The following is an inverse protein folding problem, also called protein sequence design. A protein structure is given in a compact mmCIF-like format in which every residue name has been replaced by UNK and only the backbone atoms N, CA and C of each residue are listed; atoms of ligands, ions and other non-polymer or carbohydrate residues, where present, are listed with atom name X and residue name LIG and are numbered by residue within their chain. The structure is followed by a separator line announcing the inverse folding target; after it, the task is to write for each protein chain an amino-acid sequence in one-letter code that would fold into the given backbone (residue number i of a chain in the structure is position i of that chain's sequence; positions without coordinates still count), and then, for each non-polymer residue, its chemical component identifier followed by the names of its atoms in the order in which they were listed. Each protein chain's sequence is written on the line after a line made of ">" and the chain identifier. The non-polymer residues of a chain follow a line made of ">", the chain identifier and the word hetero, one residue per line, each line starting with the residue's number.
data_IF_880190018773
#
_entry.id   IF_880190018773
#
_cell.length_a   1.000
_cell.length_b   1.000
_cell.length_c   1.000
_cell.angle_alpha   90.00
_cell.angle_beta   90.00
_cell.angle_gamma   90.00
#
_symmetry.space_group_name_H-M   'P 1'
#
loop_
_entity.id
_entity.type
_entity.pdbx_description
1 polymer ?
#
# COMPACT_ATOMS: atom_id res chain seq x y z
N UNK A 1 -29.24 -0.36 14.06
CA UNK A 1 -29.73 -0.45 12.97
C UNK A 1 -29.03 0.08 12.11
N UNK A 2 -29.22 1.96 12.36
CA UNK A 2 -28.67 3.12 11.53
C UNK A 2 -27.42 3.27 11.33
N UNK A 3 -26.46 2.76 11.61
CA UNK A 3 -25.07 3.13 11.51
C UNK A 3 -24.08 2.17 10.21
N UNK A 4 -25.05 1.26 9.62
CA UNK A 4 -24.52 0.70 8.36
C UNK A 4 -24.20 1.28 7.72
N UNK A 5 -24.54 2.36 6.86
CA UNK A 5 -24.04 2.90 5.84
C UNK A 5 -23.41 4.64 5.58
N UNK A 6 -23.75 4.96 6.55
CA UNK A 6 -22.85 6.15 6.26
C UNK A 6 -22.28 6.80 7.82
N UNK A 7 -21.63 5.89 9.17
CA UNK A 7 -20.84 6.49 9.54
C UNK A 7 -21.16 7.05 11.01
N UNK A 8 -20.88 7.78 11.96
CA UNK A 8 -20.99 8.86 12.88
C UNK A 8 -19.97 9.42 13.34
N UNK A 9 -20.09 10.46 13.72
CA UNK A 9 -19.13 11.88 14.28
C UNK A 9 -18.97 11.04 15.69
N UNK A 10 -17.85 10.70 16.31
CA UNK A 10 -16.94 10.22 17.13
C UNK A 10 -18.24 10.80 18.10
N UNK A 11 -18.31 12.09 18.48
CA UNK A 11 -19.00 13.11 19.61
C UNK A 11 -20.33 12.27 19.59
N UNK A 12 -21.14 11.93 18.27
CA UNK A 12 -22.56 11.56 18.14
C UNK A 12 -22.51 10.02 18.67
N UNK A 13 -21.86 9.23 18.07
CA UNK A 13 -22.11 8.27 18.49
C UNK A 13 -21.38 7.37 20.20
N UNK A 14 -20.70 8.36 20.71
CA UNK A 14 -20.52 8.48 22.09
C UNK A 14 -22.03 8.70 22.99
N UNK A 15 -22.49 9.78 22.50
CA UNK A 15 -24.13 10.35 22.50
C UNK A 15 -24.86 9.50 22.74
N UNK A 16 -25.33 8.93 21.34
CA UNK A 16 -26.23 7.75 21.06
C UNK A 16 -26.04 6.40 22.11
N UNK A 17 -24.88 6.07 21.93
CA UNK A 17 -24.51 5.04 23.10
C UNK A 17 -24.58 4.85 24.43
N UNK A 18 -24.59 6.47 24.65
CA UNK A 18 -24.43 6.86 26.06
C UNK A 18 -25.82 7.02 26.62
N UNK A 19 -26.82 6.70 25.75
CA UNK A 19 -28.84 6.92 26.00
C UNK A 19 -28.75 5.99 26.74
N UNK A 20 -27.89 4.56 27.34
CA UNK A 20 -27.87 3.10 27.52
C UNK A 20 -26.72 2.69 28.64
N UNK A 21 -25.32 3.37 28.51
CA UNK A 21 -24.76 3.40 29.45
C UNK A 21 -23.77 4.40 29.51
N UNK A 22 -22.59 4.52 30.97
CA UNK A 22 -21.81 5.63 31.09
C UNK A 22 -20.93 6.07 30.25
N UNK A 23 -20.58 7.12 30.04
CA UNK A 23 -19.54 7.90 28.65
C UNK A 23 -18.30 7.22 28.64
N UNK A 24 -18.26 6.90 30.30
CA UNK A 24 -16.54 6.57 30.17
C UNK A 24 -16.38 5.12 29.44
N UNK A 25 -17.81 4.10 29.53
CA UNK A 25 -17.60 2.60 29.34
C UNK A 25 -17.52 2.94 27.73
N UNK A 26 -18.42 3.45 27.27
CA UNK A 26 -18.68 4.09 26.34
C UNK A 26 -17.21 4.22 25.04
N UNK A 27 -16.38 5.43 25.98
CA UNK A 27 -15.41 5.85 25.50
C UNK A 27 -14.11 4.95 25.49
N UNK A 28 -14.03 3.95 26.31
CA UNK A 28 -13.22 2.93 26.20
C UNK A 28 -13.05 1.77 25.47
N UNK A 29 -14.84 1.29 25.54
CA UNK A 29 -15.32 0.38 24.29
C UNK A 29 -14.62 1.00 22.47
N UNK A 30 -15.05 1.99 22.75
CA UNK A 30 -14.45 2.63 21.56
C UNK A 30 -12.95 2.82 20.77
N UNK A 31 -12.10 2.83 22.04
CA UNK A 31 -11.09 3.05 21.81
C UNK A 31 -10.21 1.81 21.67
N UNK A 32 -10.89 0.41 22.19
CA UNK A 32 -10.77 -0.53 22.16
C UNK A 32 -10.72 -1.50 20.40
N UNK A 33 -11.88 -0.89 20.06
CA UNK A 33 -12.71 -1.56 18.64
C UNK A 33 -11.97 -0.42 17.59
N UNK A 34 -11.40 0.42 17.75
CA UNK A 34 -10.25 1.89 17.10
C UNK A 34 -9.33 0.40 16.83
N UNK A 35 -8.16 0.32 18.30
CA UNK A 35 -7.45 -0.32 18.28
C UNK A 35 -7.10 -2.00 17.60
N UNK A 36 -8.25 -2.44 17.69
CA UNK A 36 -8.58 -3.65 17.15
C UNK A 36 -8.57 -3.93 15.28
N UNK A 37 -9.00 -2.78 15.16
CA UNK A 37 -9.46 -2.53 13.62
C UNK A 37 -10.86 -2.89 13.15
N UNK A 38 -11.91 -3.34 14.01
CA UNK A 38 -12.93 -3.40 13.80
C UNK A 38 -13.85 -2.28 13.61
N UNK A 39 -13.44 -1.24 14.15
CA UNK A 39 -14.01 0.22 13.49
C UNK A 39 -12.68 0.98 13.32
N UNK A 40 -12.64 2.03 12.39
CA UNK A 40 -12.04 2.63 11.79
C UNK A 40 -12.25 4.24 11.21
N UNK A 41 -11.70 5.27 11.38
CA UNK A 41 -12.10 6.76 11.00
C UNK A 41 -11.39 7.01 9.83
N UNK A 42 -13.12 7.12 8.99
CA UNK A 42 -12.89 7.78 7.81
C UNK A 42 -13.85 9.28 7.70
N UNK A 43 -13.18 9.73 6.74
CA UNK A 43 -13.66 11.29 6.60
C UNK A 43 -14.16 11.79 7.60
N UNK A 44 -13.48 11.61 9.59
CA UNK A 44 -13.79 11.96 10.85
C UNK A 44 -15.21 11.66 11.07
N UNK A 45 -15.79 10.11 10.55
CA UNK A 45 -16.60 9.29 11.39
C UNK A 45 -15.54 8.57 11.33
N UNK A 46 -16.38 7.63 12.45
CA UNK A 46 -16.27 6.07 12.98
C UNK A 46 -17.32 5.21 12.13
N UNK A 47 -16.71 4.31 11.72
CA UNK A 47 -17.73 3.56 10.36
C UNK A 47 -17.12 2.11 11.03
N UNK A 48 -17.96 0.90 10.79
CA UNK A 48 -17.21 -0.75 10.72
C UNK A 48 -16.43 -1.06 9.57
N UNK A 49 -15.44 -1.31 10.19
CA UNK A 49 -14.28 -1.92 9.28
C UNK A 49 -14.84 -2.70 8.17
N UNK A 50 -16.18 -3.39 8.23
CA UNK A 50 -17.05 -4.65 7.38
C UNK A 50 -17.49 -3.77 6.45
N UNK A 51 -17.96 -2.74 7.40
CA UNK A 51 -18.98 -1.58 5.92
C UNK A 51 -18.41 -0.72 5.36
N UNK A 52 -17.47 -0.23 5.43
CA UNK A 52 -16.30 0.06 4.67
C UNK A 52 -15.87 -0.67 3.18
N UNK A 53 -15.74 -1.40 3.80
CA UNK A 53 -15.44 -3.14 2.82
C UNK A 53 -16.85 -3.45 1.71
N UNK A 54 -17.98 -3.13 2.11
CA UNK A 54 -19.15 -3.44 1.45
C UNK A 54 -19.82 -2.36 0.10
N UNK A 55 -19.62 -1.02 0.43
CA UNK A 55 -20.36 0.03 0.40
C UNK A 55 -20.01 1.25 -0.79
N UNK A 56 -18.33 1.18 -0.62
CA UNK A 56 -17.54 2.52 -1.46
C UNK A 56 -17.19 1.56 -2.57
N UNK A 57 -17.14 1.41 -3.97
CA UNK A 57 -16.97 0.92 -5.35
C UNK A 57 -15.40 1.54 -5.45
N UNK A 58 -14.99 2.53 -4.51
CA UNK A 58 -13.44 3.11 -4.52
C UNK A 58 -12.85 2.15 -3.88
N UNK A 59 -13.38 2.00 -2.62
CA UNK A 59 -12.79 0.65 -1.83
C UNK A 59 -12.31 -0.50 -2.47
N UNK A 60 -13.81 -1.22 -3.04
CA UNK A 60 -13.57 -2.32 -3.43
C UNK A 60 -13.00 -2.93 -5.10
N UNK A 61 -12.47 -1.35 -5.84
CA UNK A 61 -11.73 -1.31 -6.69
C UNK A 61 -10.09 -1.55 -6.45
N UNK A 62 -10.37 -0.78 -5.18
CA UNK A 62 -8.45 -0.74 -4.63
C UNK A 62 -8.16 -1.95 -3.98
N UNK A 63 -9.37 -2.74 -3.50
CA UNK A 63 -8.65 -4.08 -3.01
C UNK A 63 -8.69 -5.13 -3.83
N UNK A 64 -9.46 -4.98 -5.06
CA UNK A 64 -9.21 -6.16 -6.16
C UNK A 64 -7.74 -5.86 -6.58
N UNK A 65 -7.28 -4.51 -6.97
CA UNK A 65 -5.73 -4.57 -7.53
C UNK A 65 -4.93 -4.68 -6.52
N UNK A 66 -4.79 -4.46 -5.44
CA UNK A 66 -4.27 -4.44 -4.04
C UNK A 66 -4.06 -5.93 -3.97
N UNK A 67 -4.94 -6.55 -4.06
CA UNK A 67 -5.09 -8.65 -4.12
C UNK A 67 -4.25 -8.96 -4.86
N UNK A 68 -4.40 -8.35 -6.39
CA UNK A 68 -4.21 -9.07 -7.62
C UNK A 68 -2.24 -8.55 -7.47
N UNK A 69 -1.80 -7.51 -6.86
CA UNK A 69 -0.48 -7.17 -6.70
C UNK A 69 0.15 -8.00 -5.81
N UNK A 70 -0.69 -8.41 -4.51
CA UNK A 70 -0.05 -9.38 -3.67
C UNK A 70 0.26 -10.64 -3.97
N UNK A 71 -0.65 -11.28 -5.05
CA UNK A 71 -0.81 -12.34 -5.78
C UNK A 71 0.71 -12.36 -6.48
N UNK A 72 0.76 -11.12 -7.33
CA UNK A 72 2.08 -11.07 -8.02
C UNK A 72 3.88 -11.06 -7.10
N UNK A 73 3.20 -10.72 -6.28
CA UNK A 73 4.40 -10.28 -5.66
C UNK A 73 5.59 -9.57 -5.95
N UNK A 74 6.73 -10.14 -6.43
CA UNK A 74 7.84 -9.48 -6.90
C UNK A 74 7.77 -9.33 -8.24
N UNK A 75 7.07 -10.38 -9.01
CA UNK A 75 7.01 -9.95 -10.28
C UNK A 75 5.91 -8.64 -10.97
N UNK A 76 6.18 -7.71 -10.15
CA UNK A 76 4.88 -6.39 -10.46
C UNK A 76 4.55 -6.37 -11.87
N UNK A 77 3.20 -6.24 -12.41
CA UNK A 77 2.56 -6.20 -13.47
C UNK A 77 2.88 -4.88 -13.80
N UNK A 78 2.67 -4.33 -15.37
CA UNK A 78 2.07 -3.56 -15.93
C UNK A 78 0.61 -3.41 -15.92
N UNK A 79 0.34 -1.97 -15.46
CA UNK A 79 -0.86 -1.27 -15.71
C UNK A 79 -2.07 -1.87 -16.48
N UNK A 80 -1.39 -2.10 -17.90
CA UNK A 80 -2.41 -3.43 -19.06
C UNK A 80 -2.96 -4.34 -18.43
N UNK A 81 -2.06 -5.13 -18.40
CA UNK A 81 -2.15 -6.48 -17.74
C UNK A 81 -2.73 -6.61 -16.29
N UNK A 82 -2.23 -5.64 -15.45
CA UNK A 82 -2.88 -5.92 -14.30
C UNK A 82 -4.67 -5.26 -14.19
N UNK A 83 -5.08 -4.27 -15.17
CA UNK A 83 -6.47 -4.00 -15.49
C UNK A 83 -7.11 -4.98 -16.15
N UNK A 84 -6.45 -6.20 -17.01
CA UNK A 84 -7.07 -6.82 -17.98
C UNK A 84 -7.50 -7.79 -17.02
N UNK A 85 -6.54 -8.56 -15.66
CA UNK A 85 -6.83 -9.39 -14.62
C UNK A 85 -7.78 -9.23 -13.99
N UNK A 86 -7.97 -8.05 -13.44
CA UNK A 86 -9.05 -7.76 -12.36
C UNK A 86 -10.26 -6.70 -13.11
N UNK A 87 -10.59 -6.95 -14.66
CA UNK A 87 -11.53 -6.11 -15.20
C UNK A 87 -11.77 -5.11 -14.86
N UNK A 88 -11.12 -4.28 -14.42
CA UNK A 88 -11.45 -2.75 -14.07
C UNK A 88 -11.38 -1.97 -15.53
N UNK A 89 -12.65 -0.91 -15.44
CA UNK A 89 -12.29 0.32 -16.69
C UNK A 89 -11.09 0.64 -16.52
N UNK A 90 -10.64 1.83 -17.33
CA UNK A 90 -9.36 2.70 -16.97
C UNK A 90 -9.81 3.51 -15.59
N UNK A 91 -10.94 4.36 -16.32
CA UNK A 91 -11.03 5.03 -14.62
C UNK A 91 -11.60 4.56 -13.61
N UNK A 92 -12.17 3.49 -13.22
CA UNK A 92 -11.80 2.39 -11.81
C UNK A 92 -10.40 2.26 -11.45
N UNK A 93 -9.69 1.92 -11.91
CA UNK A 93 -8.22 1.56 -12.28
C UNK A 93 -7.62 2.80 -11.39
N UNK A 94 -7.56 4.18 -11.98
CA UNK A 94 -7.32 5.34 -11.43
C UNK A 94 -7.96 5.99 -10.10
N UNK A 95 -9.05 5.87 -10.29
CA UNK A 95 -9.59 5.89 -8.59
C UNK A 95 -8.37 4.58 -7.59
N UNK A 96 -8.74 3.37 -7.56
CA UNK A 96 -7.76 2.94 -7.28
C UNK A 96 -6.43 3.00 -6.97
N UNK A 97 -5.81 3.34 -8.01
CA UNK A 97 -4.45 3.52 -7.71
C UNK A 97 -4.34 5.43 -6.81
N UNK A 98 -5.11 6.26 -7.23
CA UNK A 98 -5.16 7.43 -5.86
C UNK A 98 -5.47 6.93 -4.84
N UNK A 99 -6.35 5.83 -4.66
CA UNK A 99 -6.89 5.62 -3.12
C UNK A 99 -5.49 4.87 -2.41
N UNK A 100 -4.98 3.83 -3.34
CA UNK A 100 -3.80 3.36 -2.51
C UNK A 100 -2.65 4.05 -2.26
N UNK A 101 -2.20 5.07 -3.11
CA UNK A 101 -1.09 6.17 -2.88
C UNK A 101 -1.46 7.17 -1.85
N UNK A 102 -2.78 7.42 -1.72
CA UNK A 102 -3.20 8.59 -1.22
C UNK A 102 -2.90 8.11 0.63
N UNK A 103 -3.05 6.51 0.66
CA UNK A 103 -2.77 5.61 1.72
C UNK A 103 -1.24 5.12 2.20
N UNK A 104 -0.51 5.62 1.04
CA UNK A 104 0.86 5.40 1.50
C UNK A 104 0.92 3.89 0.55
N UNK A 105 -0.10 2.56 0.47
CA UNK A 105 0.09 1.79 0.11
C UNK A 105 0.73 1.42 -0.92
N UNK A 106 0.66 2.49 -2.17
CA UNK A 106 1.20 2.15 -2.83
C UNK A 106 1.88 3.27 -4.00
N UNK A 107 2.90 2.80 -4.66
CA UNK A 107 3.66 3.89 -4.75
C UNK A 107 3.82 3.68 -6.53
N UNK A 108 4.22 4.97 -6.76
CA UNK A 108 4.72 4.59 -8.63
C UNK A 108 6.10 4.28 -9.13
N UNK A 109 6.31 3.50 -9.09
CA UNK A 109 7.72 2.91 -10.07
C UNK A 109 8.22 3.60 -11.15
N UNK A 110 6.97 3.89 -12.34
CA UNK A 110 6.76 4.40 -13.66
C UNK A 110 5.69 5.14 -14.28
N UNK A 111 5.84 5.19 -15.28
CA UNK A 111 4.55 5.58 -16.05
C UNK A 111 3.44 4.60 -16.27
N UNK A 112 4.21 3.08 -16.05
CA UNK A 112 2.85 1.99 -16.76
C UNK A 112 3.11 0.60 -15.23
N UNK A 113 3.68 1.25 -14.19
CA UNK A 113 3.99 0.43 -13.32
C UNK A 113 3.82 1.12 -11.68
N UNK A 114 3.11 0.43 -11.02
CA UNK A 114 2.92 0.69 -9.45
C UNK A 114 3.37 -0.79 -8.49
N UNK A 115 3.98 -0.28 -7.66
CA UNK A 115 4.37 -1.37 -6.84
C UNK A 115 3.55 -1.04 -5.31
N UNK A 116 3.36 -2.57 -4.28
CA UNK A 116 3.16 -2.43 -2.85
C UNK A 116 4.10 -1.61 -2.74
N UNK A 117 3.85 -0.36 -1.02
CA UNK A 117 4.87 -0.38 -0.40
C UNK A 117 5.98 -1.22 0.49
N UNK A 118 5.14 -2.50 0.58
CA UNK A 118 6.47 -3.48 1.12
C UNK A 118 6.78 -4.25 0.41
N UNK A 119 6.38 -4.69 -1.00
CA UNK A 119 7.28 -5.11 -2.08
C UNK A 119 8.49 -4.40 -2.05
N UNK A 120 8.17 -2.64 -2.34
CA UNK A 120 9.39 -1.80 -2.51
C UNK A 120 10.29 -1.80 -1.53
N UNK A 121 9.94 -2.20 -0.12
CA UNK A 121 10.72 -2.26 0.98
C UNK A 121 11.29 -4.15 1.15
N UNK A 122 10.61 -4.52 0.49
CA UNK A 122 11.66 -5.74 0.58
C UNK A 122 12.77 -6.08 -0.58
N UNK A 123 12.48 -5.57 -1.28
CA UNK A 123 13.54 -5.59 -2.78
C UNK A 123 14.23 -4.59 -2.01
N UNK A 124 14.17 -3.43 -1.36
CA UNK A 124 14.94 -2.91 -1.21
C UNK A 124 16.05 -3.28 -0.27
N UNK A 125 15.21 -3.73 0.80
CA UNK A 125 15.98 -4.71 1.53
C UNK A 125 17.35 -5.57 1.29
N UNK A 126 16.63 -6.72 0.38
CA UNK A 126 17.30 -7.42 -0.02
C UNK A 126 18.23 -7.04 -0.88
N UNK A 127 18.43 -5.40 -1.90
CA UNK A 127 19.42 -5.20 -2.53
C UNK A 127 20.57 -4.98 -1.49
N UNK A 128 20.49 -3.77 -0.51
CA UNK A 128 20.91 -3.69 0.64
C UNK A 128 21.95 -4.67 1.39
N UNK A 129 21.33 -6.16 1.72
CA UNK A 129 22.02 -7.50 1.58
C UNK A 129 22.76 -7.83 1.13
N UNK A 130 22.29 -7.70 -0.76
CA UNK A 130 23.18 -8.47 -1.86
C UNK A 130 24.18 -7.69 -1.91
N UNK A 131 23.94 -6.42 -1.33
CA UNK A 131 25.22 -5.13 -2.04
C UNK A 131 26.06 -5.51 -0.98
N UNK A 132 25.72 -5.88 0.16
CA UNK A 132 26.80 -5.59 1.53
C UNK A 132 27.32 -4.42 1.58
N UNK A 133 28.65 -4.21 1.64
CA UNK A 133 28.84 -3.10 1.63
C UNK A 133 30.18 -2.84 0.02
N UNK A 134 29.62 -3.21 -1.07
CA UNK A 134 30.14 -3.08 -2.42
C UNK A 134 29.15 -2.88 -3.23
N UNK A 135 29.65 -2.54 -4.44
CA UNK A 135 29.17 -2.61 -5.74
C UNK A 135 28.56 -3.82 -5.90
N UNK A 136 27.00 -3.73 -6.74
CA UNK A 136 26.34 -4.48 -7.58
C UNK A 136 25.70 -4.24 -8.84
N UNK A 137 25.39 -5.10 -9.27
CA UNK A 137 25.05 -5.15 -10.79
C UNK A 137 23.34 -5.25 -11.22
N UNK A 138 23.19 -4.74 -12.34
CA UNK A 138 21.14 -5.57 -12.41
C UNK A 138 21.24 -6.93 -12.76
N UNK A 139 22.71 -7.72 -12.87
CA UNK A 139 22.40 -9.27 -13.33
C UNK A 139 22.32 -10.00 -11.43
N UNK A 140 23.19 -9.85 -11.16
CA UNK A 140 22.67 -10.29 -9.49
C UNK A 140 21.59 -9.72 -8.47
N UNK A 141 20.70 -8.67 -9.02
CA UNK A 141 19.76 -8.38 -8.25
C UNK A 141 18.44 -8.99 -9.18
N UNK A 142 18.65 -9.28 -10.67
CA UNK A 142 18.05 -9.96 -11.49
C UNK A 142 17.83 -11.34 -10.50
N UNK A 143 18.84 -12.40 -10.78
CA UNK A 143 19.18 -13.50 -10.08
C UNK A 143 18.54 -13.32 -9.15
N UNK A 144 18.85 -12.66 -7.73
CA UNK A 144 18.43 -12.87 -6.34
C UNK A 144 17.09 -12.76 -6.40
N UNK A 145 16.15 -12.30 -7.09
CA UNK A 145 14.73 -11.83 -6.81
C UNK A 145 14.03 -12.74 -8.18
N UNK A 146 15.24 -13.71 -9.17
CA UNK A 146 14.39 -14.59 -9.91
C UNK A 146 13.66 -13.73 -10.94
N UNK A 147 13.57 -12.07 -11.30
CA UNK A 147 12.42 -11.54 -11.69
C UNK A 147 13.20 -10.81 -13.05
N UNK A 148 12.08 -10.49 -14.02
CA UNK A 148 12.53 -10.16 -15.59
C UNK A 148 13.64 -8.87 -15.47
N UNK A 149 14.57 -9.20 -16.48
CA UNK A 149 15.45 -8.07 -16.76
C UNK A 149 15.03 -6.78 -16.84
N UNK A 150 13.62 -6.17 -17.52
CA UNK A 150 13.72 -5.10 -17.89
C UNK A 150 12.84 -4.31 -16.82
N UNK A 151 11.66 -5.37 -15.39
CA UNK A 151 11.25 -4.97 -14.36
C UNK A 151 12.65 -4.77 -13.59
N UNK A 152 13.60 -5.22 -13.23
CA UNK A 152 15.06 -4.93 -12.66
C UNK A 152 15.29 -3.44 -12.63
N UNK A 153 15.74 -3.52 -13.98
CA UNK A 153 16.09 -2.10 -14.52
C UNK A 153 15.11 -0.98 -13.88
N UNK A 154 13.72 -0.90 -14.10
CA UNK A 154 12.29 0.07 -13.56
C UNK A 154 12.67 0.05 -12.07
N UNK A 155 12.97 -0.91 -11.56
CA UNK A 155 13.06 -0.78 -9.89
C UNK A 155 14.43 -0.15 -9.46
N UNK A 156 15.17 -0.15 -10.05
CA UNK A 156 16.57 -0.08 -9.83
C UNK A 156 16.94 1.50 -10.15
N UNK A 157 15.81 1.89 -11.05
CA UNK A 157 16.00 3.56 -11.70
C UNK A 157 14.98 4.07 -10.56
N UNK A 158 14.23 3.69 -10.53
CA UNK A 158 13.33 3.79 -9.17
C UNK A 158 13.37 4.10 -7.99
N UNK A 159 14.35 3.13 -7.39
CA UNK A 159 15.32 3.01 -6.01
C UNK A 159 16.63 4.87 -6.05
N UNK A 160 17.02 4.42 -7.30
CA UNK A 160 18.01 5.77 -7.84
C UNK A 160 17.34 7.25 -7.82
N UNK A 161 16.05 7.36 -8.03
CA UNK A 161 15.61 8.39 -7.88
C UNK A 161 15.15 8.90 -6.59
N UNK A 162 14.87 8.01 -5.27
CA UNK A 162 14.45 8.11 -4.15
C UNK A 162 15.95 7.92 -3.63
N UNK A 163 17.21 8.20 -3.94
CA UNK A 163 18.72 8.21 -3.32
C UNK A 163 19.07 6.82 -2.33
N UNK A 164 17.98 6.18 -2.60
CA UNK A 164 18.60 4.90 -1.96
C UNK A 164 19.92 4.04 -2.35
N UNK A 165 19.82 3.94 -4.17
CA UNK A 165 20.92 3.42 -4.67
C UNK A 165 21.99 4.52 -5.46
N UNK A 166 22.17 4.33 -6.22
CA UNK A 166 23.07 5.41 -7.00
C UNK A 166 24.06 4.40 -8.02
N UNK A 167 23.61 4.88 -9.35
CA UNK A 167 24.26 4.50 -10.61
C UNK A 167 25.80 4.56 -10.88
N UNK A 168 27.11 4.04 -10.92
CA UNK A 168 28.26 3.98 -11.35
C UNK A 168 28.74 3.15 -12.23
N UNK A 169 28.43 3.66 -13.45
CA UNK A 169 28.74 2.94 -14.69
C UNK A 169 28.31 2.14 -14.98
N UNK A 170 28.30 0.93 -15.31
CA UNK A 170 27.84 -0.74 -14.91
C UNK A 170 27.28 -1.09 -13.83
N UNK A 171 27.62 -1.04 -12.82
CA UNK A 171 27.09 -1.11 -11.13
C UNK A 171 26.21 -0.19 -10.82
N UNK A 172 26.11 -0.02 -9.36
CA UNK A 172 25.33 0.58 -8.15
C UNK A 172 25.74 0.41 -7.30
N UNK A 173 25.71 1.63 -6.43
CA UNK A 173 26.06 1.19 -4.90
C UNK A 173 25.05 1.91 -3.78
N UNK A 174 24.86 1.26 -2.61
CA UNK A 174 23.91 1.65 -1.51
C UNK A 174 24.48 3.29 -1.14
N UNK A 175 23.20 4.33 -1.97
CA UNK A 175 23.29 5.35 -1.08
C UNK A 175 22.81 5.97 0.40
N UNK A 176 21.81 5.48 0.64
CA UNK A 176 21.13 5.86 2.07
C UNK A 176 20.16 4.70 2.00
N UNK A 177 21.10 3.50 2.93
CA UNK A 177 19.96 2.48 3.69
C UNK A 177 19.05 3.39 4.76
N UNK A 178 19.14 4.25 5.35
CA UNK A 178 18.57 4.72 6.32
C UNK A 178 17.05 5.16 5.78
N UNK A 179 16.59 5.74 4.53
CA UNK A 179 15.48 5.67 3.82
C UNK A 179 14.14 4.35 3.78
N UNK A 180 15.02 3.41 3.75
CA UNK A 180 14.23 2.18 3.95
C UNK A 180 13.75 1.94 5.51
N UNK A 181 14.14 2.54 6.56
CA UNK A 181 13.75 2.03 8.05
C UNK A 181 12.54 2.74 8.50
N UNK A 182 11.66 3.63 7.49
CA UNK A 182 10.84 4.50 8.06
C UNK A 182 9.51 4.29 6.65
#
# INVERSE_FOLDING_TARGET
>A
TQVEAHGLAKPQLVLQAARKTHVAIVGAVLEVLLKDGTLVLADGRIVSAQSINRSDPTIAHWLAMRDELKIARLDVPVLSDLRSRIGLTELELKIAIKHGMSNAELHRINATRYAMADTLRHIATGIIVLAGDGPFTVAEVKEHFAIGRKLTIELLEFLDSINVTQRNGNARVISNAKVIKQ
#
